data_IF_503045609920
#
_entry.id   IF_503045609920
#
_cell.length_a   1.000
_cell.length_b   1.000
_cell.length_c   1.000
_cell.angle_alpha   90.00
_cell.angle_beta   90.00
_cell.angle_gamma   90.00
#
_symmetry.space_group_name_H-M   'P 1'
#
loop_
_entity.id
_entity.type
_entity.pdbx_description
1 polymer ?
#
# COMPACT_ATOMS: atom_id res chain seq x y z
N UNK A 1 10.99 -8.28 8.25
CA UNK A 1 10.53 -6.77 8.32
C UNK A 1 11.16 -6.13 9.13
N UNK A 2 11.35 -4.88 8.77
CA UNK A 2 12.14 -3.67 9.08
C UNK A 2 11.21 -2.45 9.24
N UNK A 3 11.76 -1.34 10.56
CA UNK A 3 10.49 -0.30 10.41
C UNK A 3 11.60 0.45 11.42
N UNK A 4 11.19 1.56 10.90
CA UNK A 4 12.33 3.08 11.00
C UNK A 4 10.88 4.29 11.07
N UNK A 5 10.63 4.80 12.40
CA UNK A 5 10.08 5.92 12.44
C UNK A 5 10.72 7.19 13.11
N UNK A 6 9.82 8.61 13.03
CA UNK A 6 10.41 9.32 13.34
C UNK A 6 9.20 10.14 14.09
N UNK A 7 9.14 10.89 14.96
CA UNK A 7 7.83 11.61 15.62
C UNK A 7 8.57 13.22 15.75
N UNK A 8 8.29 13.98 15.26
CA UNK A 8 8.53 15.59 15.94
C UNK A 8 6.79 16.18 16.22
N UNK A 9 7.51 16.88 17.14
CA UNK A 9 6.21 17.52 18.08
C UNK A 9 7.27 18.61 18.67
N UNK A 10 6.93 19.71 18.25
CA UNK A 10 7.62 21.20 18.63
C UNK A 10 6.95 21.43 19.55
N UNK A 11 7.33 21.81 20.96
CA UNK A 11 6.57 22.61 21.86
C UNK A 11 7.70 23.82 21.92
N UNK A 12 7.88 24.68 21.49
CA UNK A 12 8.57 26.33 21.19
C UNK A 12 7.66 27.19 21.67
N UNK A 13 7.78 28.19 22.36
CA UNK A 13 7.16 29.22 23.00
C UNK A 13 6.58 30.27 21.47
N UNK A 14 7.87 30.13 20.69
CA UNK A 14 7.13 31.37 19.54
C UNK A 14 6.32 30.37 18.44
N UNK A 15 5.79 29.17 18.40
CA UNK A 15 5.36 28.21 17.47
C UNK A 15 3.40 28.15 18.43
N UNK A 16 3.38 28.47 19.81
CA UNK A 16 1.94 28.58 20.24
C UNK A 16 0.76 29.70 20.04
N UNK A 17 1.43 30.64 19.26
CA UNK A 17 0.28 31.25 18.39
C UNK A 17 -0.03 30.61 17.18
N UNK A 18 0.55 29.66 16.29
CA UNK A 18 0.36 28.78 15.47
C UNK A 18 -0.63 27.44 15.53
N UNK A 19 -0.42 26.90 17.11
CA UNK A 19 -1.57 25.71 17.50
C UNK A 19 -0.05 24.98 17.70
N UNK A 20 -1.00 23.53 17.80
CA UNK A 20 0.15 22.54 17.82
C UNK A 20 0.22 21.81 16.67
N UNK A 21 1.76 21.10 16.68
CA UNK A 21 1.69 20.17 15.01
C UNK A 21 2.39 18.67 15.48
N UNK A 22 2.13 18.15 15.24
CA UNK A 22 2.83 16.51 15.11
C UNK A 22 2.97 15.91 14.28
N UNK A 23 4.50 15.84 13.63
CA UNK A 23 5.24 15.02 12.23
C UNK A 23 5.26 13.81 12.57
N UNK A 24 4.78 12.81 11.79
CA UNK A 24 5.23 11.13 11.90
C UNK A 24 5.61 11.06 10.38
N UNK A 25 6.89 9.98 10.48
CA UNK A 25 6.95 9.77 9.34
C UNK A 25 7.77 7.98 9.56
N UNK A 26 7.15 7.28 8.99
CA UNK A 26 7.81 5.70 9.01
C UNK A 26 7.94 5.45 8.00
N UNK A 27 9.01 4.64 7.76
CA UNK A 27 9.62 3.37 6.61
C UNK A 27 9.39 2.15 7.21
N UNK A 28 8.81 1.42 6.92
CA UNK A 28 8.20 -0.01 6.39
C UNK A 28 8.61 -0.62 5.38
N UNK A 29 9.88 -1.80 5.70
CA UNK A 29 10.27 -2.76 4.70
C UNK A 29 9.76 -4.08 5.13
N UNK A 30 9.18 -4.73 3.96
CA UNK A 30 8.68 -6.31 4.69
C UNK A 30 9.07 -7.00 3.46
N UNK A 31 10.18 -8.12 3.91
CA UNK A 31 10.95 -8.90 2.52
C UNK A 31 9.82 -10.55 3.21
N UNK A 32 9.16 -11.01 2.47
CA UNK A 32 8.72 -12.26 2.79
C UNK A 32 8.54 -13.30 2.10
N UNK A 33 9.31 -14.93 2.10
CA UNK A 33 9.18 -15.83 1.63
C UNK A 33 8.43 -16.61 2.45
N UNK A 34 7.79 -17.78 1.24
CA UNK A 34 7.13 -18.74 1.35
C UNK A 34 6.00 -18.89 2.02
N UNK A 35 5.23 -17.25 1.49
CA UNK A 35 4.13 -17.01 1.63
C UNK A 35 3.39 -17.97 0.92
N UNK A 36 1.50 -18.17 1.31
CA UNK A 36 0.65 -18.90 0.79
C UNK A 36 0.35 -18.05 -0.41
N UNK A 37 0.64 -18.81 -1.72
CA UNK A 37 0.23 -18.16 -2.40
C UNK A 37 -0.93 -19.21 -3.32
N UNK A 38 -1.96 -18.97 -4.17
CA UNK A 38 -2.80 -19.56 -5.06
C UNK A 38 -2.24 -19.69 -6.25
N UNK A 39 -2.14 -21.23 -6.81
CA UNK A 39 -1.06 -21.50 -8.15
C UNK A 39 -2.59 -21.33 -9.37
N UNK A 40 -2.66 -20.88 -10.18
CA UNK A 40 -3.68 -21.14 -11.35
C UNK A 40 -2.82 -22.12 -12.53
N UNK A 41 -3.60 -22.34 -13.23
CA UNK A 41 -3.05 -23.76 -14.05
C UNK A 41 -1.95 -23.58 -14.77
N UNK A 42 -1.75 -21.97 -15.24
CA UNK A 42 -0.76 -21.13 -16.26
C UNK A 42 0.49 -21.04 -15.05
N UNK A 43 0.36 -20.59 -13.91
CA UNK A 43 1.43 -21.18 -12.76
C UNK A 43 2.17 -22.44 -12.78
N UNK A 44 1.36 -23.32 -12.36
CA UNK A 44 1.59 -24.94 -12.50
C UNK A 44 1.92 -25.26 -13.93
N UNK A 45 1.98 -24.89 -15.26
CA UNK A 45 2.28 -25.01 -16.38
C UNK A 45 4.17 -24.52 -16.54
N UNK A 46 4.15 -23.55 -16.29
CA UNK A 46 5.49 -22.82 -16.71
C UNK A 46 6.30 -23.16 -15.58
N UNK A 47 5.66 -23.32 -14.06
CA UNK A 47 6.46 -23.85 -12.87
C UNK A 47 7.25 -25.42 -13.31
N UNK A 48 6.59 -26.40 -13.93
CA UNK A 48 6.68 -27.33 -14.62
C UNK A 48 8.38 -27.11 -15.65
N UNK A 49 7.48 -26.41 -16.62
CA UNK A 49 8.28 -26.67 -18.04
C UNK A 49 9.66 -25.50 -18.22
N UNK A 50 9.32 -24.55 -16.79
CA UNK A 50 10.59 -23.64 -17.19
C UNK A 50 11.38 -23.61 -16.31
N UNK A 51 11.38 -24.75 -14.82
CA UNK A 51 12.31 -25.30 -14.66
C UNK A 51 13.62 -25.86 -14.47
N UNK A 52 14.45 -25.67 -14.12
CA UNK A 52 15.82 -26.33 -14.25
C UNK A 52 15.93 -27.98 -14.05
N UNK A 53 14.93 -28.22 -13.51
CA UNK A 53 14.72 -29.87 -13.30
C UNK A 53 13.59 -29.62 -13.47
N UNK A 54 13.44 -30.95 -15.20
CA UNK A 54 12.00 -31.35 -15.48
C UNK A 54 11.91 -33.03 -15.66
N UNK A 55 10.92 -33.77 -15.13
CA UNK A 55 9.86 -33.52 -13.91
C UNK A 55 9.74 -32.97 -12.79
N UNK A 56 9.03 -31.95 -12.41
CA UNK A 56 8.98 -31.69 -10.91
C UNK A 56 7.79 -31.94 -10.40
N UNK A 57 7.66 -31.68 -9.35
CA UNK A 57 6.50 -31.60 -8.04
C UNK A 57 4.87 -30.60 -9.12
N UNK A 58 5.25 -29.76 -9.94
CA UNK A 58 4.48 -28.94 -10.46
C UNK A 58 3.57 -29.49 -11.37
N UNK A 59 4.70 -30.59 -12.08
CA UNK A 59 3.70 -31.51 -12.67
C UNK A 59 3.29 -32.53 -13.20
N UNK A 60 2.55 -32.65 -11.62
CA UNK A 60 1.92 -33.62 -11.16
C UNK A 60 0.47 -33.62 -10.74
N UNK A 61 0.18 -31.70 -10.61
CA UNK A 61 -1.19 -30.95 -10.56
C UNK A 61 -1.98 -30.78 -12.17
N UNK A 62 -1.60 -31.38 -13.15
CA UNK A 62 -2.14 -31.03 -14.32
C UNK A 62 -1.85 -32.43 -15.18
N UNK A 63 -3.15 -32.70 -16.02
CA UNK A 63 -3.25 -34.28 -16.78
C UNK A 63 -2.96 -33.72 -18.07
N UNK A 64 -2.14 -34.05 -19.12
CA UNK A 64 -2.59 -33.70 -20.83
C UNK A 64 -3.34 -35.36 -21.74
N UNK A 65 -3.97 -35.33 -22.35
CA UNK A 65 -4.34 -36.28 -22.61
C UNK A 65 -3.48 -36.40 -24.35
N UNK A 66 -3.61 -37.61 -25.25
CA UNK A 66 -2.93 -37.74 -26.04
C UNK A 66 -2.82 -36.38 -27.23
N UNK A 67 -3.44 -35.79 -27.32
CA UNK A 67 -3.32 -34.37 -28.27
C UNK A 67 -2.45 -33.44 -27.54
N UNK A 68 -2.20 -33.46 -26.14
CA UNK A 68 -1.98 -32.54 -25.51
C UNK A 68 -2.24 -31.35 -24.82
N UNK A 69 -3.23 -31.37 -24.96
CA UNK A 69 -4.79 -30.91 -24.19
C UNK A 69 -5.08 -31.25 -22.69
N UNK A 70 -5.03 -30.45 -21.86
CA UNK A 70 -5.20 -30.26 -20.64
C UNK A 70 -6.72 -30.62 -19.82
N UNK A 71 -6.69 -32.12 -19.68
CA UNK A 71 -8.06 -32.56 -19.42
C UNK A 71 -8.41 -32.71 -17.82
N UNK A 72 -7.44 -32.09 -17.03
CA UNK A 72 -7.85 -32.12 -15.35
C UNK A 72 -6.52 -31.75 -15.12
N UNK A 73 -6.74 -30.82 -13.72
CA UNK A 73 -5.83 -29.86 -13.03
C UNK A 73 -6.38 -29.75 -11.58
N UNK A 74 -5.74 -29.54 -10.82
CA UNK A 74 -5.81 -28.90 -9.38
C UNK A 74 -5.29 -27.58 -8.63
N UNK A 75 -6.10 -26.69 -8.36
CA UNK A 75 -5.59 -25.85 -8.01
C UNK A 75 -5.53 -26.40 -6.91
N UNK A 76 -4.22 -25.70 -6.16
CA UNK A 76 -4.07 -25.94 -5.20
C UNK A 76 -3.17 -24.22 -4.41
N UNK A 77 -3.27 -24.03 -3.09
CA UNK A 77 -2.38 -23.06 -2.74
C UNK A 77 -0.76 -24.15 -1.83
N UNK A 78 -0.32 -23.05 -1.80
CA UNK A 78 1.24 -23.99 -1.67
C UNK A 78 2.18 -22.39 -1.00
N UNK A 79 3.56 -22.77 -0.40
CA UNK A 79 3.97 -21.88 0.31
C UNK A 79 5.09 -21.84 -0.36
N UNK A 80 5.46 -20.67 -1.13
CA UNK A 80 6.08 -20.58 -2.04
C UNK A 80 6.73 -19.01 -2.98
N UNK A 81 5.74 -18.20 -2.71
CA UNK A 81 5.89 -16.81 -2.90
C UNK A 81 6.63 -16.03 -2.10
N UNK A 82 6.78 -15.02 -3.06
CA UNK A 82 7.83 -14.07 -2.14
C UNK A 82 7.02 -12.51 -2.52
N UNK A 83 7.28 -11.81 -1.63
CA UNK A 83 7.37 -10.38 -1.44
C UNK A 83 8.37 -9.94 -0.49
N UNK A 84 8.64 -8.76 -1.98
CA UNK A 84 9.39 -7.40 -1.73
C UNK A 84 8.81 -6.09 -1.65
N UNK A 85 8.19 -5.55 -0.62
CA UNK A 85 7.32 -4.66 0.20
C UNK A 85 8.11 -3.14 0.61
N UNK A 86 7.72 -2.09 0.40
CA UNK A 86 8.74 -0.69 0.98
C UNK A 86 7.67 0.13 0.85
N UNK A 87 7.37 0.56 2.10
CA UNK A 87 6.34 2.16 2.23
C UNK A 87 6.79 2.93 2.97
N UNK A 88 6.30 4.26 2.51
CA UNK A 88 6.31 5.29 3.68
C UNK A 88 5.03 5.45 4.37
N UNK A 89 5.00 5.76 5.25
CA UNK A 89 3.83 6.18 5.58
C UNK A 89 3.55 7.77 6.57
N UNK A 90 3.35 8.34 6.14
CA UNK A 90 3.10 9.98 6.76
C UNK A 90 2.06 10.27 7.65
N UNK A 91 2.57 11.20 8.88
CA UNK A 91 1.05 11.33 9.32
C UNK A 91 1.21 13.05 9.89
N UNK A 92 0.70 13.76 9.32
CA UNK A 92 0.69 15.19 9.67
C UNK A 92 -0.84 15.28 10.69
N UNK A 93 -0.62 16.03 11.91
CA UNK A 93 -1.76 16.35 12.81
C UNK A 93 -1.66 18.32 12.95
N UNK A 94 -2.47 19.05 13.03
CA UNK A 94 -2.95 20.49 13.30
C UNK A 94 -3.98 20.54 14.39
N UNK A 95 -3.78 21.44 15.28
CA UNK A 95 -4.82 22.08 15.99
C UNK A 95 -4.62 23.26 16.41
N UNK A 96 -5.74 24.16 16.59
CA UNK A 96 -5.67 25.52 17.04
C UNK A 96 -6.93 25.19 17.55
N UNK A 97 -7.03 26.68 18.64
CA UNK A 97 -8.29 27.19 18.60
C UNK A 97 -8.33 28.73 17.79
N UNK A 98 -9.15 29.08 16.93
CA UNK A 98 -9.67 30.03 16.23
C UNK A 98 -9.56 31.16 16.66
N UNK A 99 -10.19 31.40 17.68
CA UNK A 99 -9.76 32.83 18.11
C UNK A 99 -8.75 32.77 18.84
N UNK A 100 -7.86 32.32 18.69
CA UNK A 100 -6.93 32.70 19.56
C UNK A 100 -6.01 32.78 18.47
N UNK A 101 -5.99 32.30 16.93
CA UNK A 101 -5.47 32.06 15.77
C UNK A 101 -5.54 33.97 15.36
N UNK A 102 -6.97 34.01 14.86
CA UNK A 102 -7.60 35.54 14.50
C UNK A 102 -7.16 36.63 15.53
N UNK A 103 -6.88 36.75 16.49
CA UNK A 103 -6.89 37.53 17.63
C UNK A 103 -7.99 37.76 18.07
N UNK A 104 -8.61 37.42 17.83
CA UNK A 104 -10.10 37.33 18.53
C UNK A 104 -10.65 36.78 20.26
N UNK A 105 -12.40 38.01 20.34
CA UNK A 105 -11.90 38.42 21.83
C UNK A 105 -13.29 37.17 21.94
N UNK A 106 -13.42 37.13 20.73
CA UNK A 106 -15.07 36.02 20.83
C UNK A 106 -14.49 33.83 20.54
N UNK A 107 -15.01 33.33 21.88
CA UNK A 107 -14.50 32.54 21.03
C UNK A 107 -15.75 31.32 19.88
N UNK A 108 -14.56 31.14 19.24
CA UNK A 108 -15.00 30.45 17.41
C UNK A 108 -15.24 28.78 17.41
N UNK A 109 -14.26 28.14 18.71
CA UNK A 109 -14.05 26.94 18.61
C UNK A 109 -12.89 26.36 18.24
N UNK A 110 -12.50 25.16 18.42
CA UNK A 110 -11.30 24.21 17.71
C UNK A 110 -11.49 23.99 16.44
N UNK A 111 -10.60 24.14 15.90
CA UNK A 111 -9.85 23.63 14.70
C UNK A 111 -9.27 22.75 14.71
N UNK A 112 -9.01 21.26 13.83
CA UNK A 112 -8.16 20.38 13.63
C UNK A 112 -8.07 19.53 12.32
N UNK A 113 -6.53 19.57 12.24
CA UNK A 113 -6.55 18.97 10.46
C UNK A 113 -5.56 18.10 11.16
N UNK A 114 -6.11 16.21 10.08
CA UNK A 114 -5.29 15.48 10.28
C UNK A 114 -4.87 15.08 8.46
N UNK A 115 -3.48 14.76 8.07
CA UNK A 115 -3.25 14.68 6.52
C UNK A 115 -2.36 12.99 7.08
N UNK A 116 -2.90 12.38 6.75
CA UNK A 116 -2.21 10.66 6.48
C UNK A 116 -1.66 10.56 4.90
N UNK A 117 -0.79 10.17 4.92
CA UNK A 117 0.23 9.90 3.21
C UNK A 117 0.75 8.41 3.58
N UNK A 118 0.37 7.30 2.40
CA UNK A 118 1.43 6.31 2.23
C UNK A 118 1.38 6.80 1.14
N UNK A 119 3.19 6.07 1.04
CA UNK A 119 3.70 5.89 -0.04
C UNK A 119 4.19 4.32 -0.78
N UNK A 120 3.95 3.90 -1.35
CA UNK A 120 4.73 3.37 -1.74
C UNK A 120 5.76 3.16 -2.45
N UNK A 121 6.90 2.39 -1.93
CA UNK A 121 8.16 2.64 -2.18
C UNK A 121 8.83 1.24 -3.11
N UNK A 122 8.21 0.31 -2.85
CA UNK A 122 8.51 -1.08 -3.61
C UNK A 122 7.27 -2.40 -3.49
N UNK A 123 7.03 -2.63 -4.48
CA UNK A 123 5.94 -3.68 -4.22
C UNK A 123 6.40 -5.20 -5.23
N UNK A 124 7.40 -5.95 -5.31
CA UNK A 124 7.51 -6.71 -6.29
C UNK A 124 6.82 -7.92 -5.36
N UNK A 125 6.61 -8.84 -6.44
CA UNK A 125 5.91 -10.04 -5.82
C UNK A 125 6.59 -11.42 -6.96
N UNK A 126 6.66 -12.18 -6.63
CA UNK A 126 6.84 -13.83 -7.23
C UNK A 126 5.89 -14.57 -6.86
N UNK A 127 4.83 -15.47 -7.34
CA UNK A 127 4.29 -16.32 -6.98
C UNK A 127 4.63 -17.92 -7.03
N UNK A 128 5.85 -18.22 -7.89
CA UNK A 128 6.59 -19.26 -7.98
C UNK A 128 7.57 -19.41 -7.27
N UNK A 129 8.10 -18.39 -6.05
CA UNK A 129 8.71 -18.20 -5.00
C UNK A 129 10.72 -18.28 -5.74
N UNK A 130 10.35 -18.30 -6.95
CA UNK A 130 12.13 -18.04 -7.83
C UNK A 130 11.89 -16.40 -7.46
N UNK A 131 12.94 -15.84 -6.92
CA UNK A 131 13.20 -14.40 -7.08
C UNK A 131 13.62 -13.49 -8.75
N UNK A 132 13.61 -14.50 -9.41
CA UNK A 132 13.93 -13.77 -10.58
C UNK A 132 12.63 -13.52 -11.61
N UNK A 133 11.49 -14.36 -11.10
CA UNK A 133 10.20 -14.08 -11.68
C UNK A 133 9.45 -12.85 -11.00
N UNK A 134 10.09 -11.93 -9.85
CA UNK A 134 9.66 -10.57 -9.57
C UNK A 134 9.37 -9.69 -10.32
N UNK A 135 7.98 -9.52 -10.41
CA UNK A 135 6.98 -8.47 -10.83
C UNK A 135 7.42 -7.26 -10.06
N UNK A 136 7.67 -6.24 -10.53
CA UNK A 136 7.33 -5.06 -9.87
C UNK A 136 5.83 -4.64 -10.11
N UNK A 137 4.79 -4.70 -9.14
CA UNK A 137 3.11 -3.78 -9.10
C UNK A 137 3.55 -2.43 -8.50
N UNK A 138 4.53 -2.24 -7.91
CA UNK A 138 4.53 -0.89 -7.62
C UNK A 138 3.43 0.40 -8.59
N UNK A 139 2.18 1.22 -8.18
CA UNK A 139 1.54 2.08 -9.30
C UNK A 139 0.47 1.26 -9.80
N UNK A 140 0.58 0.05 -9.59
CA UNK A 140 -0.75 -0.86 -10.47
C UNK A 140 -2.29 -0.33 -9.86
N UNK A 141 -2.90 -0.57 -10.30
CA UNK A 141 -4.45 -0.23 -9.84
C UNK A 141 -4.77 -0.77 -8.56
N UNK A 142 -4.50 -1.89 -8.97
CA UNK A 142 -4.62 -2.98 -7.11
C UNK A 142 -3.46 -1.97 -6.27
N UNK A 143 -2.56 -1.51 -6.45
CA UNK A 143 -1.04 -1.06 -5.86
C UNK A 143 -0.51 0.07 -6.17
N UNK A 144 -0.97 1.39 -6.08
CA UNK A 144 -1.20 2.50 -5.87
C UNK A 144 -0.01 3.04 -5.53
N UNK A 145 1.13 3.81 -6.12
CA UNK A 145 1.93 4.71 -5.33
C UNK A 145 1.78 5.40 -4.38
N UNK A 146 0.53 6.11 -4.58
CA UNK A 146 0.49 7.23 -3.31
C UNK A 146 -0.83 7.50 -2.90
N UNK A 147 -1.19 6.72 -1.97
CA UNK A 147 -2.62 7.45 -0.89
C UNK A 147 -2.52 8.04 -0.22
N UNK A 148 -3.58 8.96 0.26
CA UNK A 148 -3.59 10.20 1.16
C UNK A 148 -5.05 10.33 1.60
N UNK A 149 -5.46 10.83 2.76
CA UNK A 149 -6.36 11.51 3.21
C UNK A 149 -6.30 12.33 4.29
N UNK A 150 -7.37 13.40 3.90
CA UNK A 150 -7.39 14.66 4.62
C UNK A 150 -8.65 14.64 5.06
N UNK A 151 -8.45 15.35 6.85
CA UNK A 151 -9.43 15.38 7.55
C UNK A 151 -9.25 17.04 8.42
N UNK A 152 -10.46 17.02 8.13
CA UNK A 152 -10.94 18.53 8.42
C UNK A 152 -11.71 18.65 9.72
N UNK A 153 -11.32 18.53 11.11
CA UNK A 153 -12.79 18.90 12.09
C UNK A 153 -12.64 20.26 12.97
N UNK A 154 -13.94 20.68 12.75
CA UNK A 154 -14.28 21.90 13.67
C UNK A 154 -15.17 21.40 14.90
N UNK A 155 -15.04 22.17 16.21
CA UNK A 155 -15.97 22.11 17.09
C UNK A 155 -16.20 23.17 17.61
N UNK A 156 -17.03 23.51 18.12
CA UNK A 156 -18.23 24.68 19.25
C UNK A 156 -18.82 24.61 19.77
N UNK A 157 -18.36 24.63 20.97
CA UNK A 157 -19.72 24.49 21.92
C UNK A 157 -20.53 22.86 21.93
N UNK A 158 -21.60 22.97 21.38
CA UNK A 158 -22.82 21.55 20.83
C UNK A 158 -22.57 21.29 19.76
N UNK A 159 -21.91 21.64 18.72
CA UNK A 159 -21.72 21.78 17.15
C UNK A 159 -20.22 21.04 17.09
N UNK A 160 -20.18 20.10 15.78
CA UNK A 160 -19.19 19.35 15.43
C UNK A 160 -19.35 19.18 13.41
N UNK A 161 -18.46 19.68 13.03
CA UNK A 161 -18.34 19.36 11.85
C UNK A 161 -17.01 18.58 11.04
N UNK A 162 -17.29 17.75 10.16
CA UNK A 162 -16.34 17.04 9.81
C UNK A 162 -16.13 17.01 8.19
N UNK A 163 -14.69 17.07 8.03
CA UNK A 163 -14.96 16.78 6.69
C UNK A 163 -13.37 16.10 6.10
N UNK A 164 -13.68 15.30 5.19
CA UNK A 164 -12.76 14.07 4.93
C UNK A 164 -12.78 14.20 3.38
N UNK A 165 -11.54 13.90 2.24
CA UNK A 165 -11.11 14.10 1.24
C UNK A 165 -9.88 12.91 1.61
N UNK A 166 -10.55 11.92 0.42
CA UNK A 166 -9.64 10.47 0.33
C UNK A 166 -8.76 10.86 -0.94
N UNK A 167 -7.49 10.67 -1.39
CA UNK A 167 -6.84 10.56 -2.78
C UNK A 167 -6.08 9.32 -2.89
N UNK A 168 -6.32 8.67 -3.97
CA UNK A 168 -5.80 7.36 -4.76
C UNK A 168 -5.40 7.71 -6.05
N UNK A 169 -3.85 7.21 -6.21
CA UNK A 169 -3.01 7.67 -7.27
C UNK A 169 -3.53 7.24 -8.57
N UNK A 170 -3.72 7.71 -9.63
CA UNK A 170 -3.85 6.69 -10.72
C UNK A 170 -2.89 5.38 -11.10
N UNK A 171 -3.40 3.84 -11.25
CA UNK A 171 -2.91 3.13 -11.99
C UNK A 171 -2.40 2.59 -13.05
N UNK A 172 -1.42 2.22 -13.12
CA UNK A 172 -1.70 1.58 -14.39
C UNK A 172 -2.26 -0.20 -14.19
N UNK A 173 -3.08 -0.48 -15.58
CA UNK A 173 -3.77 -1.59 -15.03
C UNK A 173 -2.74 -2.85 -15.53
N UNK A 174 -1.93 -3.18 -16.62
CA UNK A 174 -0.81 -3.89 -16.53
C UNK A 174 0.11 -2.99 -17.03
N UNK A 175 1.51 -3.17 -16.49
CA UNK A 175 2.62 -2.77 -16.74
C UNK A 175 3.23 -2.96 -18.27
N UNK A 176 2.51 -4.14 -18.45
CA UNK A 176 3.53 -4.87 -19.74
C UNK A 176 2.28 -3.78 -21.01
N UNK A 177 1.10 -2.83 -20.95
CA UNK A 177 0.36 -2.27 -21.56
C UNK A 177 0.36 -1.00 -21.75
N UNK A 178 1.57 -0.50 -22.04
CA UNK A 178 2.49 0.90 -22.27
C UNK A 178 1.19 1.72 -21.79
N UNK A 179 -0.41 1.73 -22.28
CA UNK A 179 -1.32 2.87 -23.15
C UNK A 179 -2.30 2.87 -21.97
N UNK A 180 -1.95 2.36 -20.81
CA UNK A 180 -3.80 2.38 -20.38
C UNK A 180 -3.23 2.80 -18.45
N UNK A 181 -2.56 4.15 -18.44
CA UNK A 181 -2.96 4.35 -16.88
C UNK A 181 -4.90 4.63 -16.25
N UNK A 182 -5.49 4.43 -15.46
CA UNK A 182 -6.91 4.52 -15.16
C UNK A 182 -6.52 5.75 -13.80
N UNK A 183 -6.85 6.99 -14.52
CA UNK A 183 -7.02 8.11 -13.87
C UNK A 183 -8.59 7.77 -12.67
N UNK A 184 -8.63 7.50 -11.38
CA UNK A 184 -9.17 7.38 -10.13
C UNK A 184 -10.13 9.05 -10.24
#
# INVERSE_FOLDING_TARGET
TTSFGLVFTPTYDFLEPFGNFSLAVDLIEIYLTDYVTTFSLQDFMEACYDAASFPNNFCLNFQRDGDGQVIDFQVGAGNSGVIDFGTYVYRLSWDHNIASMLGLRRDLGDIGLTWRGYQQTSRNQADSGDPEDLVDRTGWASDPEWLWDLNAAWSFNNLYAYYQVNFVDGGWINKSQTDTRADY
#
